data_IF_787422115262
#
_entry.id   IF_787422115262
#
_cell.length_a   1.000
_cell.length_b   1.000
_cell.length_c   1.000
_cell.angle_alpha   90.00
_cell.angle_beta   90.00
_cell.angle_gamma   90.00
#
_symmetry.space_group_name_H-M   'P 1'
#
loop_
_entity.id
_entity.type
_entity.pdbx_description
1 polymer ?
#
# COMPACT_ATOMS: atom_id res chain seq x y z
N UNK A 1 36.04 -34.83 -26.95
CA UNK A 1 35.81 -33.17 -26.41
C UNK A 1 34.69 -32.36 -26.16
N UNK A 2 34.10 -31.94 -24.99
CA UNK A 2 33.24 -31.49 -24.85
C UNK A 2 32.72 -30.50 -24.44
N UNK A 3 32.19 -29.67 -25.70
CA UNK A 3 32.39 -28.02 -25.72
C UNK A 3 31.59 -27.58 -24.22
N UNK A 4 32.66 -26.83 -23.34
CA UNK A 4 32.03 -26.30 -21.91
C UNK A 4 31.53 -24.69 -22.78
N UNK A 5 30.18 -24.64 -22.29
CA UNK A 5 29.55 -23.21 -22.40
C UNK A 5 30.33 -22.14 -21.83
N UNK A 6 30.88 -21.25 -22.29
CA UNK A 6 31.95 -20.50 -22.16
C UNK A 6 31.48 -19.22 -22.27
N UNK A 7 30.20 -18.94 -22.68
CA UNK A 7 29.94 -17.55 -22.44
C UNK A 7 28.49 -17.21 -21.49
N UNK A 8 29.49 -16.54 -20.77
CA UNK A 8 28.95 -16.45 -18.79
C UNK A 8 28.11 -15.30 -19.14
N UNK A 9 26.68 -14.83 -18.84
CA UNK A 9 25.32 -13.71 -19.34
C UNK A 9 25.05 -14.09 -17.90
N UNK A 10 24.80 -12.66 -17.73
CA UNK A 10 23.66 -12.35 -16.38
C UNK A 10 22.25 -12.92 -17.24
N UNK A 11 21.54 -13.07 -16.16
CA UNK A 11 20.06 -13.65 -16.73
C UNK A 11 19.20 -13.38 -15.67
N UNK A 12 17.88 -13.57 -15.76
CA UNK A 12 16.81 -13.15 -14.32
C UNK A 12 16.12 -14.88 -14.40
N UNK A 13 16.32 -15.25 -13.24
CA UNK A 13 15.80 -16.50 -12.82
C UNK A 13 14.55 -15.90 -11.68
N UNK A 14 13.47 -16.59 -11.83
CA UNK A 14 12.64 -16.40 -10.62
C UNK A 14 12.36 -17.34 -9.45
N UNK A 15 13.01 -16.99 -8.23
CA UNK A 15 12.88 -17.57 -6.41
C UNK A 15 11.90 -18.19 -6.70
N UNK A 16 11.25 -19.47 -6.65
CA UNK A 16 10.12 -20.00 -6.21
C UNK A 16 10.10 -19.90 -4.83
N UNK A 17 10.86 -20.01 -4.30
CA UNK A 17 10.88 -20.20 -2.78
C UNK A 17 10.70 -19.00 -2.15
N UNK A 18 11.14 -17.36 -2.54
CA UNK A 18 11.18 -16.26 -2.00
C UNK A 18 10.11 -15.74 -3.02
N UNK A 19 9.77 -16.25 -4.03
CA UNK A 19 8.46 -15.55 -5.08
C UNK A 19 8.91 -14.26 -5.62
N UNK A 20 10.93 -14.22 -5.95
CA UNK A 20 10.95 -13.26 -6.75
C UNK A 20 11.62 -13.38 -7.85
N UNK A 21 12.06 -12.53 -8.53
CA UNK A 21 13.08 -12.65 -9.78
C UNK A 21 14.34 -11.88 -9.14
N UNK A 22 15.79 -13.17 -10.08
CA UNK A 22 17.06 -12.69 -9.10
C UNK A 22 17.88 -12.82 -10.45
N UNK A 23 19.14 -11.99 -10.59
CA UNK A 23 19.89 -12.29 -11.54
C UNK A 23 20.89 -13.35 -11.23
N UNK A 24 21.40 -13.84 -12.06
CA UNK A 24 22.13 -15.43 -11.70
C UNK A 24 23.34 -15.42 -13.43
N UNK A 25 24.11 -15.73 -12.99
CA UNK A 25 25.65 -16.13 -13.95
C UNK A 25 24.59 -17.39 -14.94
N UNK A 26 24.56 -17.62 -16.02
CA UNK A 26 24.18 -18.57 -16.83
C UNK A 26 25.23 -18.89 -17.99
N UNK A 27 25.71 -19.93 -17.87
CA UNK A 27 26.71 -20.27 -18.80
C UNK A 27 27.12 -20.69 -19.99
N UNK A 28 25.86 -20.24 -20.72
CA UNK A 28 25.22 -20.03 -22.15
C UNK A 28 25.07 -21.67 -23.18
N UNK A 29 24.73 -22.46 -22.13
CA UNK A 29 23.94 -23.65 -23.10
C UNK A 29 23.08 -24.24 -21.71
N UNK A 30 22.25 -24.77 -22.30
CA UNK A 30 21.47 -25.89 -21.36
C UNK A 30 20.46 -25.15 -20.86
N UNK A 31 20.02 -25.65 -19.62
CA UNK A 31 19.11 -24.83 -18.72
C UNK A 31 17.25 -25.47 -19.16
N UNK A 32 16.51 -24.59 -18.30
CA UNK A 32 14.85 -24.90 -18.41
C UNK A 32 14.43 -23.38 -18.85
N UNK A 33 13.03 -23.35 -18.84
CA UNK A 33 12.29 -22.09 -19.50
C UNK A 33 12.57 -20.93 -18.25
N UNK A 34 12.88 -21.13 -16.74
CA UNK A 34 12.88 -19.86 -15.81
C UNK A 34 13.69 -19.15 -15.96
N UNK A 35 14.23 -18.69 -17.16
CA UNK A 35 15.32 -17.93 -17.73
C UNK A 35 14.70 -16.60 -18.71
N UNK A 36 14.97 -15.32 -18.23
CA UNK A 36 14.75 -14.41 -18.38
C UNK A 36 15.70 -13.07 -19.12
N UNK A 37 15.42 -12.21 -20.48
CA UNK A 37 16.49 -11.53 -20.05
C UNK A 37 16.19 -10.26 -19.26
N UNK A 38 15.14 -9.91 -18.93
CA UNK A 38 14.52 -8.22 -18.53
C UNK A 38 13.92 -9.11 -17.10
N UNK A 39 14.07 -8.55 -16.32
CA UNK A 39 12.98 -8.29 -14.72
C UNK A 39 11.85 -8.11 -14.99
N UNK A 40 11.36 -7.16 -16.34
CA UNK A 40 9.75 -7.12 -16.31
C UNK A 40 9.20 -8.94 -16.95
N UNK A 41 9.95 -9.37 -17.98
CA UNK A 41 10.03 -10.54 -18.52
C UNK A 41 9.02 -11.66 -17.53
N UNK A 42 10.16 -11.82 -16.17
CA UNK A 42 10.31 -12.86 -15.23
C UNK A 42 9.19 -12.69 -15.09
N UNK A 43 8.93 -11.06 -13.72
CA UNK A 43 7.59 -10.57 -13.08
C UNK A 43 6.46 -11.06 -13.62
N UNK A 44 6.26 -10.66 -15.35
CA UNK A 44 4.98 -10.64 -15.63
C UNK A 44 4.28 -12.27 -16.05
N UNK A 45 5.67 -13.40 -16.19
CA UNK A 45 5.33 -14.36 -16.36
C UNK A 45 5.47 -15.36 -15.04
N UNK A 46 6.02 -15.04 -14.29
CA UNK A 46 6.11 -15.29 -12.59
C UNK A 46 5.55 -15.48 -11.79
N UNK A 47 5.81 -14.06 -11.71
CA UNK A 47 5.15 -13.05 -10.56
C UNK A 47 3.73 -13.03 -10.54
N UNK A 48 2.73 -13.89 -9.60
CA UNK A 48 1.28 -13.81 -10.06
C UNK A 48 1.00 -12.51 -8.95
N UNK A 49 0.39 -11.46 -9.32
CA UNK A 49 -0.22 -10.19 -8.94
C UNK A 49 -1.35 -10.67 -7.71
N UNK A 50 -1.09 -10.33 -6.52
CA UNK A 50 -1.84 -11.35 -5.13
C UNK A 50 -2.75 -11.19 -5.04
N UNK A 51 -3.96 -11.24 -6.10
CA UNK A 51 -5.16 -10.25 -5.86
C UNK A 51 -6.48 -10.80 -6.67
N UNK A 52 -6.11 -12.02 -7.34
CA UNK A 52 -7.04 -12.94 -7.92
C UNK A 52 -7.10 -14.52 -7.62
N UNK A 53 -7.17 -15.04 -6.44
CA UNK A 53 -7.58 -15.96 -5.94
C UNK A 53 -8.07 -15.78 -4.01
N UNK A 54 -9.63 -15.96 -4.04
CA UNK A 54 -10.25 -16.51 -2.72
C UNK A 54 -10.47 -15.03 -1.86
N UNK A 55 -11.10 -14.07 -2.16
CA UNK A 55 -12.42 -13.46 -1.42
C UNK A 55 -13.03 -14.71 -1.39
N UNK A 56 -13.36 -15.61 -0.39
CA UNK A 56 -14.15 -16.23 0.03
C UNK A 56 -13.83 -17.18 1.45
N UNK A 57 -13.73 -16.64 2.94
CA UNK A 57 -14.30 -17.23 4.02
C UNK A 57 -13.53 -16.69 5.31
N UNK A 58 -14.30 -16.44 6.14
CA UNK A 58 -14.54 -15.10 6.61
C UNK A 58 -13.31 -15.67 8.62
N UNK A 59 -12.40 -14.50 8.39
CA UNK A 59 -11.34 -14.24 9.56
C UNK A 59 -11.49 -13.46 10.38
N UNK A 60 -12.43 -13.05 11.41
CA UNK A 60 -12.39 -12.32 11.67
C UNK A 60 -10.53 -11.36 12.85
N UNK A 61 -11.05 -10.12 12.63
CA UNK A 61 -10.39 -9.37 13.13
C UNK A 61 -8.22 -9.24 12.52
N UNK A 62 -8.50 -8.59 11.51
CA UNK A 62 -7.37 -7.60 11.15
C UNK A 62 -7.58 -6.23 10.40
N UNK A 63 -8.16 -4.94 11.00
CA UNK A 63 -7.47 -4.23 10.34
C UNK A 63 -7.62 -3.51 9.30
N UNK A 64 -8.95 -3.56 8.35
CA UNK A 64 -8.52 -2.85 7.14
C UNK A 64 -10.01 -1.85 7.04
N UNK A 65 -9.83 -1.10 8.15
CA UNK A 65 -11.02 0.24 8.15
C UNK A 65 -10.77 0.79 7.20
N UNK A 66 -12.05 0.72 6.43
CA UNK A 66 -12.08 1.08 4.77
C UNK A 66 -11.57 2.45 5.46
N UNK A 67 -10.40 3.67 4.77
CA UNK A 67 -10.12 5.16 4.47
C UNK A 67 -11.44 5.84 5.07
N UNK A 68 -12.67 5.59 4.54
CA UNK A 68 -13.58 6.35 4.52
C UNK A 68 -14.50 6.02 5.94
N UNK A 69 -14.13 4.37 6.83
CA UNK A 69 -14.21 4.31 7.60
C UNK A 69 -13.58 5.10 9.37
N UNK A 70 -12.32 4.91 8.78
CA UNK A 70 -11.43 5.89 9.80
C UNK A 70 -11.82 7.34 9.70
N UNK A 71 -12.60 7.90 8.80
CA UNK A 71 -13.12 8.92 9.12
C UNK A 71 -14.44 9.40 9.83
N UNK A 72 -15.14 8.17 9.86
CA UNK A 72 -16.63 8.39 10.55
C UNK A 72 -16.48 8.19 12.11
N UNK A 73 -14.55 7.63 12.36
CA UNK A 73 -14.65 7.29 13.92
C UNK A 73 -14.99 8.83 14.40
N UNK A 74 -15.02 9.07 16.08
CA UNK A 74 -14.73 9.95 16.71
C UNK A 74 -13.39 9.96 16.87
N UNK A 75 -13.03 11.35 17.61
CA UNK A 75 -11.71 11.56 18.19
C UNK A 75 -11.90 10.74 19.24
N UNK A 76 -10.64 10.36 19.75
CA UNK A 76 -10.54 9.40 21.07
C UNK A 76 -9.02 9.75 21.75
N UNK A 77 -9.05 10.88 23.09
CA UNK A 77 -7.84 11.41 23.18
C UNK A 77 -7.44 10.13 24.15
N UNK A 78 -7.94 9.19 24.85
CA UNK A 78 -7.26 8.42 25.09
C UNK A 78 -6.91 8.57 26.83
N UNK A 79 -6.77 7.20 28.00
CA UNK A 79 -6.25 7.83 29.24
C UNK A 79 -5.15 8.40 29.63
N UNK A 80 -3.92 8.37 29.00
CA UNK A 80 -2.54 9.26 29.49
C UNK A 80 -2.51 10.44 29.03
N UNK A 81 -1.53 11.11 29.77
CA UNK A 81 -1.77 12.13 30.05
C UNK A 81 -0.11 13.48 29.39
N UNK A 82 0.29 12.17 28.33
CA UNK A 82 1.19 13.05 27.67
C UNK A 82 0.67 13.63 26.19
N UNK A 83 -0.06 14.84 27.12
CA UNK A 83 -0.89 16.06 25.70
C UNK A 83 -0.33 16.10 24.73
N UNK A 84 -0.81 15.59 23.39
CA UNK A 84 0.27 16.30 21.93
C UNK A 84 -0.68 16.60 21.28
N UNK A 85 -0.61 17.86 20.57
CA UNK A 85 -1.36 18.53 19.32
C UNK A 85 -1.38 17.66 18.31
N UNK A 86 -2.86 16.85 18.02
CA UNK A 86 -3.12 16.44 16.92
C UNK A 86 -4.44 16.62 16.14
N UNK A 87 -4.71 16.27 14.55
CA UNK A 87 -5.93 16.41 13.95
C UNK A 87 -6.64 15.09 13.72
N UNK A 88 -7.75 15.30 13.60
CA UNK A 88 -8.83 14.16 13.48
C UNK A 88 -9.76 14.70 12.47
N UNK A 89 -10.86 14.18 11.69
CA UNK A 89 -11.53 14.79 10.52
C UNK A 89 -12.88 14.52 11.49
N UNK A 90 -13.76 15.54 11.50
CA UNK A 90 -15.17 15.82 11.79
C UNK A 90 -16.13 15.23 10.99
N UNK A 91 -17.08 14.38 10.89
CA UNK A 91 -17.85 14.24 10.16
C UNK A 91 -18.84 15.39 9.94
N UNK A 92 -19.31 16.22 11.11
CA UNK A 92 -20.72 16.55 10.87
C UNK A 92 -19.91 17.86 10.57
N UNK A 93 -18.98 18.64 10.26
CA UNK A 93 -18.42 19.90 9.82
C UNK A 93 -17.94 19.47 8.43
N UNK A 94 -17.81 17.90 8.29
CA UNK A 94 -16.70 17.87 6.93
C UNK A 94 -15.34 18.31 6.70
N UNK A 95 -14.67 18.59 8.08
CA UNK A 95 -13.57 19.57 7.95
C UNK A 95 -12.36 18.76 9.28
N UNK A 96 -11.17 18.70 8.98
CA UNK A 96 -10.08 18.80 9.97
C UNK A 96 -9.89 19.83 11.29
N UNK A 97 -10.01 19.19 12.17
CA UNK A 97 -9.98 20.16 13.11
C UNK A 97 -8.85 19.53 14.50
N UNK A 98 -8.58 20.17 15.19
CA UNK A 98 -7.59 19.63 16.39
C UNK A 98 -7.78 19.45 17.44
N UNK A 99 -7.34 18.21 18.18
CA UNK A 99 -7.55 17.82 19.59
C UNK A 99 -6.16 17.32 19.99
N UNK A 100 -6.52 17.18 21.79
CA UNK A 100 -5.28 16.79 22.33
C UNK A 100 -5.75 15.58 22.57
N UNK A 101 -4.63 14.39 22.17
CA UNK A 101 -4.25 13.08 22.57
C UNK A 101 -3.31 13.08 23.67
N UNK A 102 -4.16 12.25 24.88
CA UNK A 102 -3.35 12.19 25.74
C UNK A 102 -1.81 11.27 25.37
N UNK A 103 -1.50 10.63 24.47
CA UNK A 103 0.26 9.96 24.07
C UNK A 103 -0.32 8.57 23.83
N UNK A 104 -1.43 8.13 24.67
CA UNK A 104 -1.30 6.42 24.16
C UNK A 104 -2.94 5.89 23.87
N UNK A 105 -3.35 4.55 23.79
CA UNK A 105 -4.36 4.57 23.14
C UNK A 105 -5.16 4.91 21.87
N UNK A 106 -6.24 5.51 21.93
CA UNK A 106 -7.25 6.35 20.97
C UNK A 106 -7.65 5.46 19.71
N UNK A 107 -7.63 5.77 18.37
CA UNK A 107 -7.85 4.88 17.12
C UNK A 107 -7.22 5.98 16.07
N UNK A 108 -7.48 5.68 15.04
CA UNK A 108 -6.96 6.22 13.71
C UNK A 108 -7.46 7.11 13.09
N UNK A 109 -8.65 7.85 13.70
CA UNK A 109 -8.83 9.31 13.46
C UNK A 109 -7.83 10.03 14.31
N UNK A 110 -6.69 10.20 13.34
CA UNK A 110 -5.65 10.94 14.48
C UNK A 110 -4.73 11.16 13.65
N UNK A 111 -4.39 12.23 13.21
CA UNK A 111 -3.14 12.64 12.04
C UNK A 111 -2.20 13.57 12.53
N UNK A 112 -0.89 13.58 11.97
CA UNK A 112 -0.20 14.20 12.69
C UNK A 112 0.15 15.78 12.10
N UNK A 113 -0.32 16.51 10.67
CA UNK A 113 -0.45 17.43 10.22
C UNK A 113 -2.42 17.62 9.50
N UNK A 114 -2.52 18.67 9.44
CA UNK A 114 -4.01 18.97 8.40
C UNK A 114 -3.75 18.11 7.26
N UNK A 115 -2.82 18.32 6.79
CA UNK A 115 -3.03 18.01 5.36
C UNK A 115 -2.93 16.48 5.10
N UNK A 116 -2.52 15.36 6.21
CA UNK A 116 -2.41 14.29 6.20
C UNK A 116 -4.11 13.80 6.34
N UNK A 117 -4.76 14.53 7.41
CA UNK A 117 -6.26 14.84 7.31
C UNK A 117 -7.07 14.73 6.25
N UNK A 118 -6.67 16.06 5.35
CA UNK A 118 -7.71 16.05 4.26
C UNK A 118 -7.00 14.98 3.47
N UNK A 119 -6.16 14.64 2.82
CA UNK A 119 -5.61 13.40 1.75
C UNK A 119 -6.05 12.34 2.54
N UNK A 120 -6.50 11.95 3.61
CA UNK A 120 -7.33 10.74 3.81
C UNK A 120 -9.01 11.03 4.05
N UNK A 121 -8.92 11.83 4.05
CA UNK A 121 -10.36 12.08 4.55
C UNK A 121 -11.31 12.91 3.71
N UNK A 122 -10.59 13.88 2.79
CA UNK A 122 -11.45 14.36 1.89
C UNK A 122 -11.01 14.77 0.32
N UNK A 123 -9.68 13.15 0.59
CA UNK A 123 -9.53 13.26 -1.17
C UNK A 123 -10.70 11.95 -1.51
N UNK A 124 -10.76 11.52 -1.44
CA UNK A 124 -12.54 10.69 -1.82
C UNK A 124 -13.52 11.54 -2.16
N UNK A 125 -13.56 12.46 -1.61
CA UNK A 125 -14.99 13.09 -1.70
C UNK A 125 -15.03 14.49 -3.03
N UNK A 126 -13.74 14.61 -3.77
CA UNK A 126 -13.74 15.70 -4.76
C UNK A 126 -14.29 15.03 -5.88
N UNK A 127 -14.68 14.03 -5.96
CA UNK A 127 -15.09 12.85 -7.53
C UNK A 127 -16.42 13.91 -7.85
N UNK A 128 -17.70 14.41 -6.82
CA UNK A 128 -19.22 14.52 -6.36
C UNK A 128 -18.98 16.35 -5.84
N UNK A 129 -19.15 17.06 -7.08
CA UNK A 129 -19.64 18.60 -7.00
C UNK A 129 -18.60 19.71 -6.65
N UNK A 130 -17.80 20.12 -7.68
CA UNK A 130 -17.45 21.23 -8.32
C UNK A 130 -18.57 22.09 -9.37
N UNK A 131 -19.61 22.12 -8.83
CA UNK A 131 -20.49 23.03 -9.83
C UNK A 131 -19.68 24.57 -10.25
N UNK A 132 -19.37 24.73 -11.58
CA UNK A 132 -18.82 26.10 -12.10
C UNK A 132 -19.42 26.71 -12.18
N UNK A 133 -19.49 27.83 -11.84
CA UNK A 133 -19.51 29.13 -11.28
C UNK A 133 -18.61 30.27 -11.55
N UNK A 134 -17.98 30.78 -12.77
CA UNK A 134 -17.89 32.37 -12.76
C UNK A 134 -18.36 32.68 -13.92
N UNK A 135 -19.33 33.37 -14.20
CA UNK A 135 -19.75 34.38 -15.30
C UNK A 135 -19.13 35.84 -15.09
N UNK A 136 -18.50 36.04 -16.16
CA UNK A 136 -18.88 37.73 -16.79
C UNK A 136 -18.87 37.46 -18.42
#
# INVERSE_FOLDING_TARGET
MGTQCKEYQVKWFFDYKNEICTQVWYGGCGGNANRFETEADCISRCVKPSDERDMQLPVLEKSHLSVTDICQLKKKDGPCRKFVLKWYFDPKTASCARFWYGGCDGNENRFDTQKDCENVCLSAHIKTGVVTMIGT
#
